data_IF_605794938953
#
_entry.id   IF_605794938953
#
_cell.length_a   1.000
_cell.length_b   1.000
_cell.length_c   1.000
_cell.angle_alpha   90.00
_cell.angle_beta   90.00
_cell.angle_gamma   90.00
#
_symmetry.space_group_name_H-M   'P 1'
#
loop_
_entity.id
_entity.type
_entity.pdbx_description
1 polymer ?
#
# COMPACT_ATOMS: atom_id res chain seq x y z
N UNK A 1 -26.24 -2.84 7.30
CA UNK A 1 -25.66 -3.36 6.29
C UNK A 1 -26.16 -4.57 6.31
N UNK A 2 -26.84 -5.68 5.30
CA UNK A 2 -26.90 -6.79 5.26
C UNK A 2 -26.18 -7.88 5.41
N UNK A 3 -26.24 -9.24 6.29
CA UNK A 3 -25.35 -10.03 6.73
C UNK A 3 -24.23 -10.24 5.88
N UNK A 4 -24.90 -10.59 4.95
CA UNK A 4 -24.50 -10.92 3.25
C UNK A 4 -23.12 -10.62 2.81
N UNK A 5 -23.24 -8.96 2.52
CA UNK A 5 -22.73 -8.41 2.34
C UNK A 5 -21.23 -8.05 3.05
N UNK A 6 -21.50 -8.15 4.39
CA UNK A 6 -20.41 -8.49 5.95
C UNK A 6 -19.38 -9.58 5.17
N UNK A 7 -20.75 -10.44 5.50
CA UNK A 7 -19.30 -11.89 5.49
C UNK A 7 -18.55 -11.78 3.63
N UNK A 8 -19.65 -11.67 2.71
CA UNK A 8 -18.62 -11.50 1.63
C UNK A 8 -17.14 -10.56 1.30
N UNK A 9 -17.34 -9.01 2.25
CA UNK A 9 -16.60 -8.24 2.58
C UNK A 9 -15.37 -9.34 3.31
N UNK A 10 -15.47 -9.38 5.00
CA UNK A 10 -14.54 -10.32 4.86
C UNK A 10 -14.03 -11.32 4.42
N UNK A 11 -14.54 -12.24 3.65
CA UNK A 11 -13.87 -13.34 2.87
C UNK A 11 -13.21 -12.50 1.92
N UNK A 12 -13.38 -11.89 1.14
CA UNK A 12 -12.52 -11.30 0.01
C UNK A 12 -11.39 -10.86 0.71
N UNK A 13 -11.72 -10.27 1.60
CA UNK A 13 -10.18 -8.78 2.46
C UNK A 13 -9.49 -10.13 2.54
N UNK A 14 -9.86 -10.86 3.27
CA UNK A 14 -8.79 -12.69 4.03
C UNK A 14 -7.84 -12.90 2.78
N UNK A 15 -8.81 -13.49 1.74
CA UNK A 15 -8.28 -14.41 0.71
C UNK A 15 -7.23 -12.86 0.22
N UNK A 16 -7.64 -12.13 0.11
CA UNK A 16 -6.54 -10.61 -0.95
C UNK A 16 -5.57 -10.95 -0.14
N UNK A 17 -5.38 -10.49 1.27
CA UNK A 17 -4.59 -10.14 2.23
C UNK A 17 -3.63 -11.64 2.41
N UNK A 18 -4.10 -12.65 2.34
CA UNK A 18 -3.06 -13.71 2.22
C UNK A 18 -2.95 -14.24 1.33
N UNK A 19 -3.04 -13.89 0.08
CA UNK A 19 -2.86 -14.08 -1.40
C UNK A 19 -1.60 -13.33 -1.36
N UNK A 20 -1.93 -11.88 -1.01
CA UNK A 20 -0.84 -11.02 -1.92
C UNK A 20 0.15 -10.75 -0.51
N UNK A 21 -0.12 -11.58 0.54
CA UNK A 21 1.25 -11.71 1.49
C UNK A 21 1.98 -13.21 1.24
N UNK A 22 1.21 -14.18 0.41
CA UNK A 22 2.19 -15.07 0.34
C UNK A 22 3.05 -14.59 -1.33
N UNK A 23 2.29 -14.44 -2.00
CA UNK A 23 2.74 -13.93 -3.52
C UNK A 23 4.04 -12.97 -3.01
N UNK A 24 3.74 -12.18 -2.15
CA UNK A 24 4.90 -11.23 -1.68
C UNK A 24 6.57 -12.28 -0.75
N UNK A 25 6.24 -13.18 -0.49
CA UNK A 25 7.45 -13.80 0.06
C UNK A 25 7.92 -15.00 -0.68
N UNK A 26 7.27 -15.52 -1.71
CA UNK A 26 7.63 -16.07 -2.77
C UNK A 26 8.09 -15.44 -4.06
N UNK A 27 8.21 -14.19 -4.09
CA UNK A 27 8.34 -13.41 -5.13
C UNK A 27 9.65 -13.89 -5.77
N UNK A 28 9.71 -14.17 -7.07
CA UNK A 28 11.15 -14.65 -7.72
C UNK A 28 11.78 -13.67 -7.87
N UNK A 29 13.24 -13.54 -7.87
CA UNK A 29 14.42 -12.94 -7.64
C UNK A 29 14.48 -12.41 -9.13
N UNK A 30 14.09 -13.20 -10.23
CA UNK A 30 14.49 -12.78 -11.58
C UNK A 30 13.48 -11.54 -11.86
N UNK A 31 12.61 -11.42 -11.55
CA UNK A 31 11.24 -10.50 -11.95
C UNK A 31 12.02 -9.41 -10.70
N UNK A 32 13.10 -9.40 -10.09
CA UNK A 32 13.49 -7.90 -9.53
C UNK A 32 14.19 -6.93 -10.44
N UNK A 33 14.43 -5.75 -10.37
CA UNK A 33 14.88 -4.68 -11.52
C UNK A 33 15.73 -3.74 -10.35
N UNK A 34 16.80 -3.47 -10.39
CA UNK A 34 17.88 -2.85 -9.52
C UNK A 34 18.06 -2.74 -7.99
N UNK A 35 17.68 -4.30 -8.03
CA UNK A 35 17.73 -4.94 -6.59
C UNK A 35 16.21 -4.81 -6.45
N UNK A 36 15.62 -3.85 -6.75
CA UNK A 36 14.15 -3.78 -5.87
C UNK A 36 13.15 -5.02 -6.80
N UNK A 37 12.34 -5.41 -5.70
CA UNK A 37 11.14 -5.95 -6.15
C UNK A 37 9.53 -5.30 -6.09
N UNK A 38 8.67 -5.82 -6.63
CA UNK A 38 7.20 -5.20 -6.34
C UNK A 38 6.49 -5.09 -4.83
N UNK A 39 6.49 -4.04 -4.26
CA UNK A 39 5.79 -4.44 -2.93
C UNK A 39 4.04 -4.47 -3.12
N UNK A 40 3.62 -5.73 -3.02
CA UNK A 40 2.23 -6.14 -3.23
C UNK A 40 1.38 -5.60 -2.04
N UNK A 41 2.12 -5.67 -1.15
CA UNK A 41 1.21 -5.66 0.25
C UNK A 41 0.87 -3.88 0.21
N UNK A 42 1.95 -2.81 0.28
CA UNK A 42 1.68 -1.83 -0.42
C UNK A 42 0.68 -1.49 -1.01
N UNK A 43 0.56 -1.58 -2.20
CA UNK A 43 0.09 -1.50 -3.60
C UNK A 43 -1.65 -2.00 -3.16
N UNK A 44 -2.07 -2.79 -3.04
CA UNK A 44 -2.51 -3.64 -2.86
C UNK A 44 -3.37 -2.69 -1.14
N UNK A 45 -2.85 -2.48 0.04
CA UNK A 45 -3.37 -1.66 0.69
C UNK A 45 -3.70 -0.23 0.15
N UNK A 46 -2.59 0.50 -0.23
CA UNK A 46 -3.29 1.74 -0.86
C UNK A 46 -4.20 1.94 -2.08
N UNK A 47 -4.50 0.68 -3.14
CA UNK A 47 -5.88 0.62 -4.06
C UNK A 47 -6.65 0.28 -2.93
N UNK A 48 -7.03 -0.75 -2.08
CA UNK A 48 -7.69 -0.73 -0.76
C UNK A 48 -8.64 0.44 -0.19
N UNK A 49 -7.89 1.28 0.23
CA UNK A 49 -7.93 2.81 0.82
C UNK A 49 -8.38 3.49 -0.18
N UNK A 50 -7.66 3.65 -1.59
CA UNK A 50 -8.06 4.55 -2.37
C UNK A 50 -9.78 4.18 -3.41
N UNK A 51 -10.18 2.99 -3.19
CA UNK A 51 -11.01 2.21 -3.81
C UNK A 51 -12.14 2.27 -2.92
N UNK A 52 -11.86 2.14 -1.48
CA UNK A 52 -13.01 1.81 -0.72
C UNK A 52 -13.10 2.62 0.03
N UNK A 53 -12.23 3.49 0.30
CA UNK A 53 -12.13 4.46 1.44
C UNK A 53 -11.16 4.11 2.90
N UNK A 54 -11.45 5.12 3.72
CA UNK A 54 -10.71 5.38 5.01
C UNK A 54 -10.86 4.22 5.73
N UNK A 55 -12.02 3.60 6.28
CA UNK A 55 -11.79 2.44 7.03
C UNK A 55 -11.60 1.10 6.59
N UNK A 56 -11.87 1.07 5.35
CA UNK A 56 -10.87 -0.66 4.54
C UNK A 56 -9.72 -0.16 4.26
N UNK A 57 -9.13 0.56 4.28
CA UNK A 57 -7.80 1.10 4.02
C UNK A 57 -7.33 0.68 5.17
N UNK A 58 -7.91 1.29 6.27
CA UNK A 58 -6.98 1.22 7.63
C UNK A 58 -7.24 -0.42 8.26
N UNK A 59 -8.38 -1.08 8.02
CA UNK A 59 -8.61 -2.31 8.61
C UNK A 59 -7.69 -3.13 7.70
N UNK A 60 -7.40 -2.90 6.23
CA UNK A 60 -6.86 -3.75 5.28
C UNK A 60 -5.11 -3.18 5.54
N UNK A 61 -4.62 -1.84 5.86
CA UNK A 61 -3.51 -1.75 6.32
C UNK A 61 -2.72 -2.58 8.02
N UNK A 62 -3.75 -2.22 8.71
CA UNK A 62 -3.49 -3.11 10.25
C UNK A 62 -2.90 -4.96 9.89
N UNK A 63 -3.92 -5.33 9.17
CA UNK A 63 -3.71 -6.61 8.74
C UNK A 63 -2.80 -6.94 7.56
N UNK A 64 -2.65 -6.18 6.76
CA UNK A 64 -1.36 -6.65 5.78
C UNK A 64 0.18 -6.58 6.68
N UNK A 65 -0.29 -4.98 7.08
CA UNK A 65 1.11 -4.30 8.70
C UNK A 65 1.29 -5.66 9.22
N UNK A 66 0.73 -6.49 9.55
CA UNK A 66 0.80 -7.67 11.01
C UNK A 66 1.90 -8.15 10.18
N UNK A 67 1.29 -8.88 8.73
CA UNK A 67 1.91 -9.78 7.90
C UNK A 67 3.47 -9.93 7.53
N UNK A 68 3.39 -7.97 6.99
CA UNK A 68 4.47 -7.36 6.55
C UNK A 68 5.39 -7.53 7.83
N UNK A 69 5.32 -7.39 8.75
CA UNK A 69 6.33 -7.02 10.14
C UNK A 69 6.29 -8.83 10.66
N UNK A 70 5.68 -9.76 10.24
CA UNK A 70 5.92 -11.28 10.50
C UNK A 70 6.53 -12.28 9.51
N UNK A 71 6.30 -11.54 8.24
CA UNK A 71 7.03 -12.11 7.18
C UNK A 71 8.52 -11.54 6.48
N UNK A 72 8.70 -10.07 6.93
CA UNK A 72 9.24 -9.41 5.90
C UNK A 72 9.41 -7.92 6.66
N UNK A 73 9.44 -8.25 8.03
CA UNK A 73 9.87 -7.03 9.15
C UNK A 73 11.07 -7.02 8.90
N UNK A 74 11.33 -4.94 8.47
CA UNK A 74 12.66 -4.43 8.24
C UNK A 74 13.18 -4.56 9.05
N UNK A 75 14.64 -4.46 8.99
CA UNK A 75 15.84 -4.92 9.73
C UNK A 75 16.61 -4.05 9.77
N UNK A 76 16.17 -3.28 10.99
CA UNK A 76 17.11 -1.82 11.80
C UNK A 76 18.75 -2.38 12.30
N UNK A 77 19.83 -2.24 11.93
CA UNK A 77 20.52 -2.43 12.81
C UNK A 77 20.49 -2.05 14.09
N UNK A 78 20.44 -2.58 15.14
CA UNK A 78 20.70 -2.94 16.74
C UNK A 78 21.85 -1.88 17.16
N UNK A 79 21.74 -1.65 18.56
CA UNK A 79 22.66 -1.46 19.49
C UNK A 79 24.10 -1.54 19.42
N UNK A 80 24.15 -2.99 19.20
CA UNK A 80 25.23 -3.73 19.35
C UNK A 80 25.61 -4.04 17.54
N UNK A 81 24.79 -3.32 16.54
CA UNK A 81 25.72 -3.46 14.97
C UNK A 81 24.60 -4.41 14.26
N UNK A 82 24.28 -5.54 14.96
CA UNK A 82 23.57 -6.44 14.73
C UNK A 82 22.35 -6.30 14.01
N UNK A 83 21.89 -7.00 12.88
CA UNK A 83 20.44 -6.43 12.28
C UNK A 83 19.44 -6.97 13.14
N UNK A 84 18.11 -6.28 13.42
CA UNK A 84 17.69 -6.83 14.33
C UNK A 84 16.10 -6.78 13.33
N UNK A 85 15.05 -7.93 13.25
CA UNK A 85 13.78 -7.44 12.83
C UNK A 85 12.85 -6.48 13.67
N UNK A 86 12.31 -5.26 13.19
CA UNK A 86 11.38 -4.81 13.84
C UNK A 86 10.54 -5.24 13.61
N UNK A 87 9.74 -5.38 14.87
CA UNK A 87 7.93 -5.50 14.46
C UNK A 87 7.56 -4.11 14.78
N UNK A 88 6.28 -4.01 14.29
CA UNK A 88 5.37 -2.48 14.42
C UNK A 88 5.90 -1.54 13.33
N UNK A 89 6.85 -1.36 12.90
CA UNK A 89 7.30 -0.45 11.12
C UNK A 89 6.12 -0.31 9.91
N UNK A 90 6.47 -2.25 9.70
CA UNK A 90 5.21 -2.76 9.04
C UNK A 90 4.07 -2.16 9.07
N UNK A 91 3.32 -2.47 10.72
CA UNK A 91 2.28 -2.50 10.82
C UNK A 91 1.89 -0.80 10.67
N UNK A 92 2.76 0.20 11.09
CA UNK A 92 2.68 1.97 11.09
C UNK A 92 2.54 2.32 9.34
N UNK A 93 3.25 1.53 8.80
CA UNK A 93 3.67 2.03 7.44
C UNK A 93 2.23 1.48 6.52
N UNK A 94 1.57 0.21 6.48
CA UNK A 94 0.30 -0.15 5.67
C UNK A 94 -0.50 0.57 6.49
N UNK A 95 -0.69 0.98 7.24
CA UNK A 95 -1.95 2.07 7.96
C UNK A 95 -1.93 3.51 7.81
N UNK A 96 -0.64 3.79 7.72
CA UNK A 96 -0.33 5.01 7.22
C UNK A 96 -0.79 5.35 5.75
N UNK A 97 -0.18 4.29 5.00
CA UNK A 97 -0.50 4.06 3.35
C UNK A 97 -2.23 3.99 3.36
N UNK A 98 -3.12 3.00 4.11
CA UNK A 98 -4.12 3.23 4.02
C UNK A 98 -5.00 4.30 3.98
N UNK A 99 -4.63 4.60 5.42
CA UNK A 99 -4.95 5.96 5.56
C UNK A 99 -5.11 7.66 4.34
N UNK A 100 -3.35 7.45 3.79
CA UNK A 100 -3.13 8.30 3.24
C UNK A 100 -3.50 8.25 2.22
N UNK A 101 -4.01 7.36 0.87
CA UNK A 101 -4.30 6.37 -0.09
C UNK A 101 -5.96 7.19 -0.06
N UNK A 102 -6.57 6.77 1.10
CA UNK A 102 -8.28 7.16 1.30
C UNK A 102 -8.11 8.99 0.77
N UNK A 103 -7.19 9.40 1.67
CA UNK A 103 -7.08 10.94 2.18
C UNK A 103 -7.55 11.99 1.12
N UNK A 104 -6.15 11.45 0.15
CA UNK A 104 -5.68 12.49 -1.33
C UNK A 104 -7.12 12.22 -2.13
N UNK A 105 -8.11 11.68 -2.57
CA UNK A 105 -8.70 11.57 -3.42
C UNK A 105 -10.56 12.06 -3.29
N UNK A 106 -10.94 13.17 -3.89
CA UNK A 106 -12.37 13.41 -3.78
C UNK A 106 -13.44 12.03 -3.95
N UNK A 107 -14.38 11.77 -3.51
CA UNK A 107 -15.05 10.70 -4.20
C UNK A 107 -15.30 10.56 -5.37
N UNK A 108 -15.19 11.72 -6.47
CA UNK A 108 -15.16 11.87 -8.04
C UNK A 108 -14.09 10.95 -8.08
N UNK A 109 -13.11 11.17 -8.13
CA UNK A 109 -11.41 10.92 -8.53
C UNK A 109 -11.22 9.51 -7.95
N UNK A 110 -11.84 8.59 -6.90
CA UNK A 110 -11.78 7.30 -6.30
C UNK A 110 -12.09 6.12 -7.68
N UNK A 111 -13.25 6.76 -8.45
CA UNK A 111 -13.65 5.61 -9.54
C UNK A 111 -12.51 5.91 -10.78
N UNK A 112 -11.32 6.70 -11.01
CA UNK A 112 -10.63 6.68 -12.21
C UNK A 112 -9.61 6.48 -12.59
N UNK A 113 -9.26 5.42 -13.01
CA UNK A 113 -8.36 4.26 -12.59
C UNK A 113 -6.66 5.22 -12.92
N UNK A 114 -6.63 6.25 -13.70
CA UNK A 114 -5.55 7.05 -13.78
C UNK A 114 -5.06 7.34 -12.52
N UNK A 115 -6.29 7.86 -11.32
CA UNK A 115 -5.64 8.19 -10.29
C UNK A 115 -5.38 7.21 -8.90
N UNK A 116 -6.10 5.52 -9.84
CA UNK A 116 -5.24 5.09 -8.78
C UNK A 116 -3.87 4.50 -9.05
N UNK A 117 -3.44 4.88 -10.08
CA UNK A 117 -1.60 4.58 -10.44
C UNK A 117 -1.13 5.62 -9.30
N UNK A 118 -1.73 7.09 -9.65
CA UNK A 118 -0.75 8.05 -8.98
C UNK A 118 -1.09 7.66 -7.79
N UNK A 119 -2.40 7.37 -6.78
CA UNK A 119 -1.98 6.81 -5.61
C UNK A 119 -0.85 5.97 -4.98
N UNK A 120 -0.90 4.92 -5.95
CA UNK A 120 0.42 4.17 -6.00
C UNK A 120 1.38 4.61 -5.73
N UNK A 121 1.85 5.55 -6.80
CA UNK A 121 3.06 5.88 -7.00
C UNK A 121 3.70 7.17 -6.30
N UNK A 122 2.53 8.12 -5.49
CA UNK A 122 2.77 8.53 -4.39
C UNK A 122 3.12 8.06 -3.06
N UNK A 123 2.08 6.90 -3.13
CA UNK A 123 2.55 6.46 -1.40
C UNK A 123 3.50 5.68 -1.38
N UNK A 124 4.09 5.21 -2.48
CA UNK A 124 5.40 4.58 -2.63
C UNK A 124 6.69 5.37 -2.60
N UNK A 125 6.33 6.48 -3.12
CA UNK A 125 7.26 7.81 -3.23
C UNK A 125 7.21 8.31 -1.52
N UNK A 126 6.50 8.82 -1.17
CA UNK A 126 6.48 8.94 0.44
C UNK A 126 7.20 7.89 1.29
N UNK A 127 6.70 6.60 1.38
CA UNK A 127 6.85 5.54 1.93
C UNK A 127 8.91 5.87 1.94
N UNK A 128 9.29 5.28 0.40
CA UNK A 128 10.84 5.39 0.34
C UNK A 128 11.48 6.20 0.51
N UNK A 129 10.80 7.42 0.50
CA UNK A 129 11.68 8.81 0.96
C UNK A 129 11.84 8.89 2.81
N UNK A 130 10.79 8.74 2.98
CA UNK A 130 10.50 8.61 4.17
C UNK A 130 11.48 7.33 4.81
N UNK A 131 11.77 6.41 4.24
CA UNK A 131 12.55 4.96 4.65
C UNK A 131 13.81 5.73 4.58
N UNK A 132 14.12 6.20 3.68
CA UNK A 132 15.69 6.75 3.00
C UNK A 132 16.18 7.74 4.28
N UNK A 133 15.43 8.67 4.30
CA UNK A 133 15.33 9.72 5.35
C UNK A 133 15.51 9.28 7.32
N UNK A 134 14.64 8.12 7.51
CA UNK A 134 14.72 7.56 8.18
C UNK A 134 16.22 6.61 8.99
N UNK A 135 16.43 5.94 7.57
CA UNK A 135 17.83 5.50 7.88
C UNK A 135 19.03 6.58 8.05
N UNK A 136 18.99 7.56 7.12
CA UNK A 136 20.10 8.48 7.08
C UNK A 136 20.18 8.94 8.44
N UNK A 137 19.05 9.28 8.88
CA UNK A 137 19.23 10.04 10.38
C UNK A 137 19.33 8.84 11.37
N UNK A 138 19.46 7.87 11.71
CA UNK A 138 19.72 6.81 12.31
C UNK A 138 21.23 6.24 12.32
N UNK A 139 21.81 6.39 11.46
CA UNK A 139 22.84 5.98 10.62
C UNK A 139 24.20 7.16 11.27
N UNK A 140 23.71 8.41 11.18
CA UNK A 140 24.52 9.85 11.34
C UNK A 140 24.38 9.58 12.81
N UNK A 141 22.81 10.16 13.75
CA UNK A 141 22.53 10.29 14.95
C UNK A 141 23.50 8.91 16.20
N UNK A 142 23.16 7.92 15.62
CA UNK A 142 23.13 6.90 17.09
C UNK A 142 24.52 6.09 16.40
N UNK A 143 24.68 5.47 15.44
CA UNK A 143 25.93 4.71 15.03
C UNK A 143 27.25 6.00 14.76
N UNK A 144 26.59 7.37 14.77
CA UNK A 144 27.63 8.49 14.21
C UNK A 144 28.99 7.85 13.19
N UNK A 145 28.13 6.62 11.43
CA UNK A 145 29.23 6.69 10.93
C UNK A 145 28.62 7.57 9.67
N UNK A 146 29.67 7.75 8.27
CA UNK A 146 29.01 8.36 7.34
C UNK A 146 28.02 7.43 6.72
N UNK A 147 26.82 8.04 5.75
CA UNK A 147 25.91 7.64 5.12
C UNK A 147 26.41 7.59 3.80
N UNK A 148 26.88 6.51 3.26
CA UNK A 148 27.76 6.43 1.71
C UNK A 148 26.58 6.34 0.72
N UNK A 149 25.42 6.62 0.95
CA UNK A 149 24.45 7.00 -0.82
C UNK A 149 24.45 8.38 -0.62
N UNK A 150 24.63 8.44 -1.77
CA UNK A 150 23.74 9.92 -2.38
C UNK A 150 22.44 10.00 -2.59
N UNK A 151 21.72 11.32 -2.87
CA UNK A 151 20.73 11.27 -2.86
C UNK A 151 20.44 10.88 -4.56
N UNK A 152 21.15 11.16 -5.68
CA UNK A 152 21.01 10.50 -6.37
C UNK A 152 20.86 9.41 -6.94
N UNK A 153 22.12 8.35 -5.89
CA UNK A 153 21.89 6.76 -5.56
C UNK A 153 20.52 6.26 -5.18
N UNK A 154 20.04 7.30 -4.67
CA UNK A 154 18.67 6.81 -3.60
C UNK A 154 17.74 7.02 -4.61
N UNK A 155 17.57 7.75 -5.63
CA UNK A 155 16.67 8.46 -6.58
C UNK A 155 16.41 7.35 -7.44
N UNK A 156 17.59 6.79 -8.49
CA UNK A 156 17.94 6.16 -9.24
C UNK A 156 17.97 4.45 -9.08
N UNK A 157 18.36 3.79 -7.43
CA UNK A 157 18.62 3.00 -7.81
C UNK A 157 17.31 2.34 -6.58
N UNK A 158 16.75 3.45 -5.97
CA UNK A 158 15.74 2.42 -4.74
C UNK A 158 14.11 3.27 -5.29
N UNK A 159 14.14 4.41 -5.25
CA UNK A 159 12.44 5.13 -5.45
C UNK A 159 12.12 4.98 -6.66
N UNK A 160 12.66 5.09 -7.98
CA UNK A 160 12.46 4.84 -9.42
C UNK A 160 12.05 3.62 -9.77
N UNK A 161 13.07 2.80 -9.41
CA UNK A 161 12.50 1.35 -9.34
C UNK A 161 11.20 1.16 -8.96
N UNK A 162 11.30 1.53 -7.44
CA UNK A 162 10.38 1.14 -6.70
C UNK A 162 8.94 1.27 -7.08
N UNK A 163 8.83 2.85 -7.90
CA UNK A 163 7.35 3.35 -8.03
C UNK A 163 7.41 2.49 -9.63
N UNK A 164 7.97 2.36 -9.85
CA UNK A 164 7.55 1.50 -11.67
C UNK A 164 7.21 0.34 -11.60
N UNK A 165 7.83 -0.53 -10.21
CA UNK A 165 7.56 -2.08 -10.44
C UNK A 165 5.98 -1.88 -9.70
N UNK A 166 6.30 -0.95 -8.95
CA UNK A 166 4.65 -0.64 -7.47
C UNK A 166 3.44 -0.53 -8.76
N UNK A 167 3.83 0.33 -9.59
CA UNK A 167 2.81 1.27 -11.03
C UNK A 167 2.23 0.08 -11.73
N UNK A 168 3.51 -0.75 -12.14
CA UNK A 168 3.16 -2.16 -12.78
C UNK A 168 2.20 -2.90 -12.41
N UNK A 169 2.85 -3.51 -11.03
CA UNK A 169 2.07 -4.06 -10.20
C UNK A 169 0.89 -4.26 -9.61
N UNK A 170 0.49 -2.54 -9.52
CA UNK A 170 -0.85 -2.15 -9.70
C UNK A 170 -2.33 -2.78 -10.87
N UNK A 171 -1.78 -2.73 -11.45
CA UNK A 171 -2.03 -3.08 -13.23
C UNK A 171 -3.78 -4.30 -12.58
N UNK A 172 -2.79 -5.68 -13.04
CA UNK A 172 -3.22 -6.87 -12.13
C UNK A 172 -4.56 -6.39 -11.07
N UNK A 173 -3.51 -5.53 -9.86
CA UNK A 173 -4.09 -5.74 -8.93
C UNK A 173 -5.69 -4.99 -8.75
N UNK A 174 -5.69 -3.79 -9.64
CA UNK A 174 -7.55 -2.51 -9.72
C UNK A 174 -7.60 -3.81 -10.13
N UNK A 175 -7.45 -4.63 -11.25
CA UNK A 175 -8.44 -5.70 -12.50
C UNK A 175 -9.12 -6.23 -11.23
N UNK A 176 -8.48 -7.10 -10.51
CA UNK A 176 -8.70 -8.11 -9.63
C UNK A 176 -9.42 -6.89 -8.47
N UNK A 177 -9.38 -6.22 -8.07
CA UNK A 177 -10.47 -5.10 -7.24
C UNK A 177 -11.78 -4.79 -7.63
N UNK A 178 -11.48 -4.09 -9.02
CA UNK A 178 -12.86 -3.84 -9.76
C UNK A 178 -13.88 -4.75 -10.48
N UNK A 179 -13.42 -6.14 -10.49
CA UNK A 179 -14.20 -7.29 -10.69
C UNK A 179 -14.56 -8.35 -9.88
N UNK A 180 -13.63 -8.50 -8.67
CA UNK A 180 -13.21 -9.71 -7.91
C UNK A 180 -13.63 -8.50 -6.32
N UNK A 181 -13.97 -7.10 -6.49
CA UNK A 181 -13.58 -6.86 -5.37
C UNK A 181 -14.51 -7.44 -3.98
N UNK A 182 -14.66 -6.36 -2.76
CA UNK A 182 -15.64 -6.93 -1.56
C UNK A 182 -16.89 -6.39 -1.85
N UNK A 183 -17.14 -5.38 -2.96
CA UNK A 183 -17.94 -5.10 -3.01
C UNK A 183 -19.16 -5.32 -4.72
N UNK A 184 -19.89 -5.99 -4.72
CA UNK A 184 -20.84 -6.43 -5.36
C UNK A 184 -21.26 -5.09 -6.87
N UNK A 185 -20.90 -4.02 -6.71
CA UNK A 185 -21.02 -3.09 -8.32
C UNK A 185 -19.38 -2.28 -7.65
N UNK A 186 -18.10 -2.50 -7.20
CA UNK A 186 -16.53 -2.07 -6.73
C UNK A 186 -17.33 -0.79 -6.19
N UNK A 187 -18.44 -0.68 -5.62
CA UNK A 187 -18.34 0.70 -4.97
C UNK A 187 -18.94 -0.07 -3.15
N UNK A 188 -18.37 1.19 -2.67
CA UNK A 188 -18.32 0.58 -0.60
C UNK A 188 -19.98 1.76 -0.94
N UNK A 189 -20.95 0.94 -0.48
CA UNK A 189 -22.25 1.55 -0.44
C UNK A 189 -22.57 2.71 0.57
N UNK A 190 -21.48 3.27 1.70
CA UNK A 190 -21.59 3.84 2.96
C UNK A 190 -20.88 4.98 2.25
N UNK A 191 -20.02 5.01 0.79
CA UNK A 191 -19.17 6.14 0.44
C UNK A 191 -20.64 6.76 -0.50
N UNK A 192 -21.15 5.78 -1.34
CA UNK A 192 -22.22 6.60 -2.23
C UNK A 192 -23.31 7.18 -1.34
N UNK A 193 -23.77 6.91 -0.25
CA UNK A 193 -24.76 7.51 1.05
C UNK A 193 -24.08 8.94 1.52
N UNK A 194 -22.88 8.84 1.48
CA UNK A 194 -22.28 10.49 1.72
C UNK A 194 -22.14 11.51 1.05
N UNK A 195 -22.47 11.42 -0.28
CA UNK A 195 -22.70 12.41 -1.71
C UNK A 195 -24.47 12.41 -1.76
N UNK A 196 -24.75 13.59 -0.85
CA UNK A 196 -26.44 13.49 -0.81
C UNK A 196 -26.26 14.39 -1.77
N UNK A 197 -27.81 14.17 -2.25
CA UNK A 197 -28.87 15.00 -3.44
C UNK A 197 -28.68 15.41 -4.63
N UNK A 198 -27.24 15.62 -5.09
CA UNK A 198 -27.05 16.34 -6.22
C UNK A 198 -26.62 14.96 -7.99
N UNK A 199 -25.85 13.85 -7.14
CA UNK A 199 -25.17 13.14 -8.09
C UNK A 199 -26.86 12.48 -8.69
N UNK A 200 -27.98 12.60 -8.16
CA UNK A 200 -28.74 11.50 -9.12
C UNK A 200 -29.32 11.58 -10.29
N UNK A 201 -29.04 13.38 -10.49
CA UNK A 201 -29.46 13.26 -12.00
C UNK A 201 -28.42 12.29 -13.20
N UNK A 202 -27.54 12.22 -12.66
CA UNK A 202 -26.23 11.80 -13.87
C UNK A 202 -26.37 10.09 -13.58
N UNK A 203 -27.32 9.12 -13.23
CA UNK A 203 -27.29 7.89 -12.97
C UNK A 203 -27.69 7.31 -13.97
N UNK A 204 -28.14 8.52 -15.52
CA UNK A 204 -28.69 7.84 -16.35
C UNK A 204 -28.58 7.91 -17.41
N UNK A 205 -27.58 7.01 -17.87
CA UNK A 205 -27.07 6.57 -19.29
C UNK A 205 -26.30 5.21 -19.12
#
# INVERSE_FOLDING_TARGET
>A
MNRAVLIRRILVYAIYIFLFACIQVSFPHFMSFHGQVADLMLVFTALAGYFYGFYDGIVVGIAVGVLRDYFAGPSINGLDGQPTPTMGIGLLVMFLTGALAASFFTERMRRNVPFAFASVAFCTLVYKSAGHILIRLWTILIFKQPYNLTILDVLLDSILPQILLNVIAALPIIILLRFAGPYRKGINPTLAAKGDTEDGLWLVI
#
